data_IF_815661901011
#
_entry.id   IF_815661901011
#
_cell.length_a   1.000
_cell.length_b   1.000
_cell.length_c   1.000
_cell.angle_alpha   90.00
_cell.angle_beta   90.00
_cell.angle_gamma   90.00
#
_symmetry.space_group_name_H-M   'P 1'
#
loop_
_entity.id
_entity.type
_entity.pdbx_description
1 polymer ?
#
# COMPACT_ATOMS: atom_id res chain seq x y z
N UNK A 1 1.89 -21.18 -15.90
CA UNK A 1 1.59 -20.02 -14.84
C UNK A 1 2.54 -19.38 -14.64
N UNK A 2 2.51 -18.39 -13.95
CA UNK A 2 3.20 -17.00 -13.82
C UNK A 2 3.18 -16.45 -12.38
N UNK A 3 4.38 -16.69 -11.53
CA UNK A 3 4.07 -16.00 -9.96
C UNK A 3 5.41 -14.80 -9.64
N UNK A 4 4.97 -14.02 -9.75
CA UNK A 4 6.28 -12.61 -9.34
C UNK A 4 5.87 -12.25 -7.82
N UNK A 5 7.53 -12.57 -7.44
CA UNK A 5 7.56 -11.87 -6.38
C UNK A 5 6.97 -10.31 -6.04
N UNK A 6 6.25 -9.84 -4.93
CA UNK A 6 5.57 -8.72 -4.85
C UNK A 6 4.39 -8.35 -5.62
N UNK A 7 4.04 -9.42 -6.48
CA UNK A 7 2.92 -9.25 -7.38
C UNK A 7 3.27 -8.75 -8.21
N UNK A 8 4.44 -8.27 -8.84
CA UNK A 8 5.22 -7.74 -9.73
C UNK A 8 5.94 -6.18 -9.27
N UNK A 9 5.80 -6.00 -8.30
CA UNK A 9 6.33 -4.40 -7.12
C UNK A 9 7.47 -4.46 -6.85
N UNK A 10 8.69 -4.20 -7.45
CA UNK A 10 10.02 -3.99 -7.58
C UNK A 10 11.44 -3.09 -7.35
N UNK A 11 12.04 -2.82 -6.50
CA UNK A 11 13.19 -1.91 -6.51
C UNK A 11 13.70 -1.58 -7.52
N UNK A 12 14.19 -0.39 -7.98
CA UNK A 12 15.19 -0.04 -9.36
C UNK A 12 16.41 -1.05 -8.74
N UNK A 13 17.61 -1.24 -9.46
CA UNK A 13 18.88 -1.87 -9.19
C UNK A 13 18.81 -3.43 -8.40
N UNK A 14 17.63 -3.75 -7.91
CA UNK A 14 17.48 -4.84 -7.04
C UNK A 14 16.44 -6.31 -7.75
N UNK A 15 17.15 -7.11 -7.42
CA UNK A 15 16.78 -8.02 -8.11
C UNK A 15 15.18 -8.79 -7.37
N UNK A 16 14.41 -8.75 -8.29
CA UNK A 16 12.99 -9.40 -8.17
C UNK A 16 12.88 -10.82 -9.35
N UNK A 17 12.14 -11.87 -8.64
CA UNK A 17 11.76 -12.49 -9.32
C UNK A 17 10.37 -13.38 -9.85
N UNK A 18 10.64 -14.02 -11.42
CA UNK A 18 9.40 -14.63 -11.59
C UNK A 18 9.67 -16.10 -10.94
N UNK A 19 8.49 -16.77 -11.04
CA UNK A 19 8.39 -18.53 -10.99
C UNK A 19 7.66 -18.59 -12.42
N UNK A 20 8.11 -19.58 -13.08
CA UNK A 20 7.61 -20.24 -14.01
C UNK A 20 7.20 -21.75 -13.92
N UNK A 21 5.81 -22.05 -13.37
CA UNK A 21 5.49 -23.40 -13.27
C UNK A 21 4.39 -23.85 -14.55
N UNK A 22 4.35 -24.91 -15.06
CA UNK A 22 3.68 -25.46 -15.47
C UNK A 22 1.82 -25.88 -15.15
N UNK A 23 0.87 -25.40 -15.65
CA UNK A 23 -0.27 -25.53 -14.89
C UNK A 23 -0.36 -27.39 -15.28
N UNK A 24 -1.05 -27.67 -14.36
CA UNK A 24 -0.98 -29.41 -14.18
C UNK A 24 -1.85 -29.88 -15.19
N UNK A 25 -2.32 -29.08 -16.10
CA UNK A 25 -3.01 -29.75 -16.77
C UNK A 25 -2.95 -30.01 -18.65
N UNK A 26 -1.63 -30.16 -18.29
CA UNK A 26 -0.72 -29.74 -20.36
C UNK A 26 0.27 -30.73 -19.85
N UNK A 27 0.35 -31.92 -20.79
CA UNK A 27 1.72 -32.85 -21.26
C UNK A 27 3.05 -31.32 -21.23
N UNK A 28 4.41 -31.62 -20.17
CA UNK A 28 4.96 -30.70 -20.05
C UNK A 28 6.56 -30.90 -20.70
N UNK A 29 6.58 -30.85 -21.84
CA UNK A 29 7.69 -30.85 -22.88
C UNK A 29 8.60 -29.78 -21.87
N UNK A 30 9.63 -30.69 -22.67
CA UNK A 30 11.61 -29.11 -22.36
C UNK A 30 10.77 -27.68 -23.25
N UNK A 31 11.05 -26.94 -22.80
CA UNK A 31 10.91 -25.49 -23.41
C UNK A 31 11.84 -25.10 -22.41
N UNK A 32 11.89 -23.59 -24.14
CA UNK A 32 12.90 -22.51 -23.95
C UNK A 32 11.81 -21.21 -23.54
N UNK A 33 12.10 -19.99 -22.32
CA UNK A 33 11.19 -19.35 -22.01
C UNK A 33 12.47 -18.25 -22.37
N UNK A 34 12.07 -17.41 -23.11
CA UNK A 34 12.51 -16.25 -23.70
C UNK A 34 12.00 -15.18 -23.46
N UNK A 35 12.58 -14.13 -22.16
CA UNK A 35 12.14 -13.04 -22.06
C UNK A 35 12.92 -11.51 -21.94
N UNK A 36 11.73 -10.80 -22.02
CA UNK A 36 12.31 -9.41 -21.90
C UNK A 36 11.18 -8.34 -21.35
N UNK A 37 12.63 -7.23 -20.72
CA UNK A 37 11.60 -5.91 -19.72
C UNK A 37 12.04 -5.08 -21.00
N UNK A 38 10.43 -4.49 -20.65
CA UNK A 38 10.70 -3.03 -21.57
C UNK A 38 10.01 -1.56 -20.88
N UNK A 39 10.66 -0.66 -21.09
CA UNK A 39 10.23 0.62 -20.83
C UNK A 39 9.71 1.59 -22.26
N UNK A 40 7.82 1.23 -22.23
CA UNK A 40 7.89 1.84 -23.41
C UNK A 40 7.68 0.61 -24.80
N UNK A 41 8.86 0.94 -25.53
CA UNK A 41 9.33 0.16 -26.65
C UNK A 41 10.45 -0.10 -26.76
N UNK A 42 11.34 0.04 -25.68
CA UNK A 42 12.74 -0.15 -24.94
C UNK A 42 13.23 -1.39 -24.44
N UNK A 43 13.99 -2.16 -25.13
CA UNK A 43 14.22 -2.99 -23.95
C UNK A 43 15.67 -2.90 -23.32
N UNK A 44 15.26 -2.97 -21.92
CA UNK A 44 16.01 -2.85 -20.65
C UNK A 44 16.53 -3.74 -20.33
N UNK A 45 16.36 -5.32 -20.07
CA UNK A 45 17.04 -6.45 -19.80
C UNK A 45 15.95 -7.55 -20.51
N UNK A 46 16.87 -8.73 -20.78
CA UNK A 46 16.35 -9.90 -21.30
C UNK A 46 17.10 -11.44 -21.19
N UNK A 47 16.56 -12.25 -21.25
CA UNK A 47 17.80 -13.41 -21.18
C UNK A 47 16.39 -14.47 -21.68
N UNK A 48 17.10 -15.97 -22.05
CA UNK A 48 16.76 -17.14 -21.79
C UNK A 48 16.81 -18.19 -20.82
N UNK A 49 16.02 -18.92 -20.62
CA UNK A 49 15.79 -19.90 -19.25
C UNK A 49 15.06 -21.30 -19.89
N UNK A 50 16.30 -22.28 -19.77
CA UNK A 50 15.54 -23.20 -19.75
C UNK A 50 14.35 -23.89 -19.00
N UNK A 51 13.18 -23.84 -19.56
CA UNK A 51 11.80 -25.28 -18.43
C UNK A 51 12.24 -26.17 -18.98
N UNK A 52 12.42 -26.72 -17.58
CA UNK A 52 12.52 -28.36 -17.28
C UNK A 52 11.43 -29.36 -17.22
N UNK A 53 11.21 -30.09 -17.77
CA UNK A 53 9.79 -31.13 -17.98
C UNK A 53 9.98 -31.56 -16.68
N UNK A 54 8.30 -31.55 -15.98
CA UNK A 54 8.09 -31.50 -14.72
C UNK A 54 7.32 -30.64 -14.08
N UNK A 55 6.91 -30.89 -12.83
CA UNK A 55 5.78 -29.68 -11.65
C UNK A 55 7.05 -28.39 -11.33
N UNK A 56 8.78 -28.49 -11.02
CA UNK A 56 9.03 -27.76 -10.50
C UNK A 56 9.37 -26.31 -11.22
N UNK A 57 9.13 -25.46 -10.44
CA UNK A 57 9.38 -24.06 -10.82
C UNK A 57 10.49 -23.84 -11.75
N UNK A 58 10.29 -22.89 -12.56
CA UNK A 58 11.40 -22.31 -12.84
C UNK A 58 11.85 -20.92 -12.16
N UNK A 59 13.10 -20.70 -12.12
CA UNK A 59 13.38 -19.13 -11.44
C UNK A 59 13.99 -18.06 -12.56
N UNK A 60 13.08 -17.07 -12.80
CA UNK A 60 13.43 -16.25 -13.73
C UNK A 60 14.13 -15.01 -12.13
N UNK A 61 15.54 -14.42 -12.50
CA UNK A 61 15.91 -13.35 -11.94
C UNK A 61 16.33 -12.29 -12.34
N UNK A 62 15.12 -11.29 -12.24
CA UNK A 62 15.48 -10.40 -13.36
C UNK A 62 15.74 -8.65 -12.08
N UNK A 63 17.24 -8.14 -12.44
CA UNK A 63 17.48 -6.98 -12.04
C UNK A 63 16.88 -5.85 -12.97
N UNK A 64 16.07 -4.97 -12.37
CA UNK A 64 15.32 -3.60 -13.21
C UNK A 64 16.33 -2.39 -13.11
N UNK A 65 16.45 -1.84 -14.40
CA UNK A 65 17.63 -0.33 -14.19
C UNK A 65 16.81 0.40 -12.70
N UNK A 66 17.91 1.06 -12.15
CA UNK A 66 17.72 2.13 -11.34
C UNK A 66 16.44 3.28 -11.66
N UNK A 67 15.27 3.28 -11.11
CA UNK A 67 14.36 4.55 -11.38
C UNK A 67 14.82 5.86 -10.80
N UNK A 68 14.23 7.21 -10.96
CA UNK A 68 14.09 7.99 -10.39
C UNK A 68 12.37 8.41 -9.44
N UNK A 69 11.37 7.81 -9.95
CA UNK A 69 10.06 7.19 -9.91
C UNK A 69 9.41 6.10 -10.05
N UNK A 70 8.48 6.29 -9.13
CA UNK A 70 7.86 4.80 -9.79
C UNK A 70 7.43 4.76 -11.53
N UNK A 71 7.88 3.82 -11.87
CA UNK A 71 8.01 3.25 -13.27
C UNK A 71 7.19 2.03 -13.73
N UNK A 72 6.59 2.36 -14.67
CA UNK A 72 5.86 0.93 -14.74
C UNK A 72 6.43 0.05 -16.45
N UNK A 73 6.72 -0.87 -16.34
CA UNK A 73 7.29 -1.76 -16.86
C UNK A 73 6.66 -2.77 -17.92
N UNK A 74 6.46 -3.61 -18.78
CA UNK A 74 6.37 -4.68 -19.57
C UNK A 74 7.53 -5.42 -19.35
N UNK A 75 7.07 -7.12 -18.86
CA UNK A 75 7.95 -8.20 -18.83
C UNK A 75 6.99 -8.91 -19.62
N UNK A 76 7.47 -9.46 -21.30
CA UNK A 76 7.30 -10.10 -22.35
C UNK A 76 7.51 -11.25 -22.20
N UNK A 77 7.17 -12.30 -22.60
CA UNK A 77 7.45 -13.96 -22.65
C UNK A 77 7.19 -14.44 -24.04
N UNK A 78 8.21 -15.23 -24.26
CA UNK A 78 7.51 -16.50 -25.53
C UNK A 78 8.24 -17.79 -24.91
N UNK A 79 7.38 -18.72 -25.01
CA UNK A 79 8.07 -20.19 -24.65
C UNK A 79 7.71 -20.87 -25.51
N UNK A 80 9.08 -21.09 -26.02
CA UNK A 80 9.18 -22.35 -27.19
C UNK A 80 9.41 -23.93 -26.81
N UNK A 81 9.07 -24.65 -27.88
CA UNK A 81 9.21 -26.06 -27.24
C UNK A 81 10.95 -26.17 -27.36
N UNK A 82 11.68 -27.30 -27.26
CA UNK A 82 12.96 -27.79 -27.58
C UNK A 82 13.05 -28.58 -28.01
N UNK A 83 13.21 -28.62 -29.45
CA UNK A 83 13.32 -29.73 -30.61
C UNK A 83 12.46 -29.20 -31.96
N UNK A 84 11.46 -28.98 -32.23
CA UNK A 84 11.01 -28.05 -32.99
C UNK A 84 11.08 -26.59 -33.16
N UNK A 85 11.36 -26.14 -32.09
CA UNK A 85 11.61 -24.85 -32.29
C UNK A 85 10.04 -23.89 -32.46
N UNK A 86 8.34 -24.64 -31.88
CA UNK A 86 7.38 -24.22 -32.10
C UNK A 86 7.13 -23.62 -30.52
N UNK A 87 6.32 -22.45 -31.21
CA UNK A 87 5.70 -21.34 -30.16
C UNK A 87 4.90 -22.03 -29.19
N UNK A 88 4.65 -22.37 -27.87
CA UNK A 88 3.83 -22.98 -27.14
C UNK A 88 2.86 -22.37 -26.50
N UNK A 89 3.25 -20.92 -25.92
CA UNK A 89 2.83 -19.73 -25.13
C UNK A 89 3.32 -18.67 -25.53
N UNK A 90 2.95 -17.42 -25.27
CA UNK A 90 3.20 -15.88 -25.21
C UNK A 90 2.41 -15.13 -24.32
N UNK A 91 3.20 -14.12 -23.62
CA UNK A 91 2.23 -13.27 -22.81
C UNK A 91 3.51 -12.32 -22.61
N UNK A 92 2.21 -11.16 -21.52
CA UNK A 92 3.29 -10.21 -20.99
C UNK A 92 1.90 -9.72 -19.73
N UNK A 93 3.19 -9.42 -18.88
CA UNK A 93 2.73 -8.98 -16.80
C UNK A 93 3.50 -7.33 -17.16
N UNK A 94 2.40 -6.81 -16.31
CA UNK A 94 3.33 -5.34 -15.25
C UNK A 94 3.88 -5.44 -15.19
N UNK A 95 5.17 -4.97 -14.82
CA UNK A 95 6.07 -4.79 -13.73
C UNK A 95 6.05 -3.29 -13.24
N UNK A 96 5.89 -3.15 -11.40
CA UNK A 96 5.62 -1.80 -11.32
C UNK A 96 7.42 -1.54 -10.02
N UNK A 97 7.97 -0.62 -10.97
CA UNK A 97 9.37 -0.42 -10.37
C UNK A 97 9.37 0.83 -9.38
N UNK A 98 10.29 1.18 -8.56
CA UNK A 98 9.87 2.03 -7.47
C UNK A 98 11.69 2.39 -7.32
N UNK A 99 11.76 3.81 -7.22
CA UNK A 99 13.16 4.05 -6.44
C UNK A 99 13.44 3.26 -5.11
N UNK A 100 14.67 3.04 -4.91
CA UNK A 100 15.21 2.62 -3.84
C UNK A 100 15.27 3.96 -2.67
N UNK A 101 14.39 3.89 -1.68
CA UNK A 101 14.20 4.77 -0.31
C UNK A 101 16.09 5.25 -0.11
N UNK A 102 16.29 6.04 -0.43
CA UNK A 102 17.19 6.90 0.69
C UNK A 102 17.42 6.75 2.12
N UNK A 103 18.13 6.53 2.24
CA UNK A 103 18.19 6.30 4.76
C UNK A 103 17.91 7.50 5.06
N UNK A 104 19.12 8.51 3.91
CA UNK A 104 18.80 10.19 4.59
C UNK A 104 16.99 10.79 4.34
N UNK A 105 16.55 10.23 3.57
CA UNK A 105 15.31 10.99 3.24
C UNK A 105 14.13 10.80 4.78
N UNK A 106 14.33 9.05 5.39
CA UNK A 106 14.09 9.12 6.39
C UNK A 106 14.04 9.42 7.89
N UNK A 107 15.47 9.67 7.91
CA UNK A 107 16.16 10.29 8.44
C UNK A 107 15.87 11.92 8.73
N UNK A 108 15.80 12.58 8.08
CA UNK A 108 15.48 13.84 7.62
C UNK A 108 14.21 14.73 8.26
N UNK A 109 12.91 13.55 7.89
CA UNK A 109 11.68 13.81 8.12
C UNK A 109 11.12 13.30 9.64
N UNK A 110 12.28 12.95 11.05
CA UNK A 110 11.98 12.76 11.71
C UNK A 110 13.06 13.24 12.84
N UNK A 111 14.34 13.89 12.33
CA UNK A 111 15.29 13.99 13.35
C UNK A 111 15.01 14.31 14.00
N UNK A 112 14.59 15.29 14.96
CA UNK A 112 14.26 15.76 15.79
C UNK A 112 13.17 15.49 16.78
N UNK A 113 12.55 13.64 16.41
CA UNK A 113 11.24 13.35 16.93
C UNK A 113 11.82 12.22 17.74
N UNK A 114 11.39 12.06 18.96
CA UNK A 114 11.48 10.92 20.15
C UNK A 114 10.04 9.93 19.20
N UNK A 115 10.87 8.68 18.81
CA UNK A 115 9.97 7.62 17.81
C UNK A 115 10.05 6.40 19.02
N UNK A 116 8.65 6.18 18.67
CA UNK A 116 8.83 4.70 19.83
C UNK A 116 8.33 3.48 18.81
N UNK A 117 8.84 2.47 18.67
CA UNK A 117 8.24 1.22 18.03
C UNK A 117 7.76 0.07 18.98
N UNK A 118 6.64 -0.18 18.74
CA UNK A 118 6.11 -1.16 19.26
C UNK A 118 5.95 -2.26 18.23
N UNK A 119 6.76 -3.00 18.08
CA UNK A 119 6.80 -4.36 16.85
C UNK A 119 8.28 -5.56 17.30
N UNK A 120 7.08 -6.35 17.66
CA UNK A 120 8.07 -7.72 18.60
C UNK A 120 8.12 -8.79 17.14
N UNK A 121 7.59 -8.47 16.00
CA UNK A 121 7.82 -9.41 14.86
C UNK A 121 9.21 -8.38 14.60
N UNK A 122 9.13 -7.79 14.98
CA UNK A 122 10.51 -6.67 14.12
C UNK A 122 10.99 -6.41 13.07
N UNK A 123 9.86 -6.77 11.82
CA UNK A 123 10.35 -6.27 10.62
C UNK A 123 10.16 -4.48 10.55
N UNK A 124 9.00 -3.86 11.01
CA UNK A 124 8.84 -2.73 11.40
C UNK A 124 10.42 -1.97 12.10
N UNK A 125 10.50 -2.52 12.94
CA UNK A 125 11.94 -1.67 13.15
C UNK A 125 13.52 -2.03 12.33
N UNK A 126 13.47 -3.15 12.35
CA UNK A 126 14.76 -3.63 11.67
C UNK A 126 14.73 -3.13 10.48
N UNK A 127 13.75 -2.45 9.84
CA UNK A 127 13.64 -1.67 8.45
C UNK A 127 13.60 -0.46 8.67
N UNK A 128 13.04 0.59 9.76
CA UNK A 128 13.80 1.95 10.18
C UNK A 128 15.29 2.00 11.12
N UNK A 129 15.48 0.50 11.39
CA UNK A 129 17.27 0.93 12.07
C UNK A 129 18.23 0.89 10.80
N UNK A 130 17.77 0.08 9.90
CA UNK A 130 18.77 0.10 8.62
C UNK A 130 18.58 1.58 8.06
N UNK A 131 17.71 2.27 8.16
CA UNK A 131 17.24 3.72 7.76
C UNK A 131 17.49 4.38 8.33
N UNK A 132 19.18 4.00 9.43
CA UNK A 132 19.75 4.97 10.74
C UNK A 132 18.43 5.71 11.37
N UNK A 133 17.57 5.17 11.54
CA UNK A 133 16.32 6.03 12.57
C UNK A 133 16.67 5.44 14.20
N UNK A 134 17.16 6.46 15.25
CA UNK A 134 16.79 5.92 16.28
C UNK A 134 15.57 5.82 17.25
N UNK A 135 15.07 4.87 17.80
CA UNK A 135 13.79 4.80 18.42
C UNK A 135 13.83 3.84 19.29
N UNK A 136 13.24 4.56 20.24
CA UNK A 136 12.96 3.29 21.44
C UNK A 136 11.87 2.18 21.47
N UNK A 137 12.57 0.95 21.60
CA UNK A 137 11.51 0.25 21.52
C UNK A 137 10.67 -0.09 22.25
N UNK A 138 9.48 -0.83 22.32
CA UNK A 138 8.35 -0.26 23.56
C UNK A 138 8.13 -2.16 23.03
N UNK A 139 7.58 -2.76 24.25
CA UNK A 139 7.06 -4.60 24.07
C UNK A 139 6.12 -4.39 24.91
N UNK A 140 5.84 -3.62 25.95
CA UNK A 140 3.84 -3.16 26.51
C UNK A 140 3.83 -2.26 26.40
N UNK A 141 1.91 -2.15 26.69
CA UNK A 141 1.58 -0.79 26.53
C UNK A 141 2.26 -0.26 27.72
N UNK A 142 2.35 -0.56 29.23
CA UNK A 142 3.09 -0.10 30.10
C UNK A 142 4.19 0.81 29.86
N UNK A 143 5.07 0.15 28.86
CA UNK A 143 6.17 1.12 28.48
C UNK A 143 6.10 2.91 27.90
N UNK A 144 4.48 2.24 27.39
CA UNK A 144 4.09 3.62 26.55
C UNK A 144 3.92 4.80 27.83
N UNK A 145 3.43 4.62 29.01
CA UNK A 145 3.29 5.68 30.08
C UNK A 145 4.23 6.40 30.86
N UNK A 146 5.17 5.80 30.82
CA UNK A 146 6.30 6.70 31.06
C UNK A 146 7.39 7.50 30.00
N UNK A 147 6.66 7.27 28.62
CA UNK A 147 7.96 7.54 27.87
C UNK A 147 7.41 8.68 26.89
N UNK A 148 8.40 10.28 27.13
CA UNK A 148 8.22 10.99 26.53
C UNK A 148 8.75 10.91 24.44
N UNK A 149 7.15 10.62 23.10
CA UNK A 149 7.39 10.39 22.90
C UNK A 149 6.59 11.07 21.66
N UNK A 150 6.80 11.44 20.23
CA UNK A 150 6.63 12.44 19.29
C UNK A 150 5.89 11.59 18.48
N UNK A 151 6.61 10.39 18.17
CA UNK A 151 5.49 9.20 17.48
C UNK A 151 5.56 7.97 17.80
N UNK A 152 4.83 7.74 17.61
CA UNK A 152 4.14 6.03 18.47
C UNK A 152 4.09 5.28 17.16
N UNK A 153 4.91 4.03 16.77
CA UNK A 153 4.38 3.15 15.42
C UNK A 153 4.37 1.88 16.08
N UNK A 154 3.00 1.26 15.58
CA UNK A 154 2.78 -0.12 16.60
C UNK A 154 2.46 -0.53 14.99
N UNK A 155 3.35 -1.99 15.13
CA UNK A 155 3.45 -2.54 14.13
C UNK A 155 2.38 -4.07 13.87
N UNK A 156 2.34 -4.64 12.79
CA UNK A 156 0.97 -5.34 12.63
C UNK A 156 1.06 -6.65 13.84
N UNK A 157 -0.56 -6.59 14.41
CA UNK A 157 -0.66 -7.57 15.41
C UNK A 157 -0.29 -7.68 16.64
N UNK A 158 0.12 -6.28 16.90
CA UNK A 158 0.78 -5.97 18.49
C UNK A 158 -0.33 -6.13 19.14
N UNK A 159 -1.15 -5.42 19.33
CA UNK A 159 -2.69 -5.25 20.13
C UNK A 159 -3.94 -6.11 20.18
N UNK A 160 -4.18 -6.70 21.71
CA UNK A 160 -4.57 -7.90 21.73
C UNK A 160 -5.84 -7.10 22.09
N UNK A 161 -7.02 -8.07 22.45
CA UNK A 161 -8.70 -7.85 22.75
C UNK A 161 -8.53 -7.26 24.07
N UNK A 162 -7.25 -6.82 25.05
CA UNK A 162 -7.26 -5.39 26.17
C UNK A 162 -7.80 -3.87 25.88
N UNK A 163 -8.61 -3.73 26.25
CA UNK A 163 -8.63 -2.06 25.58
C UNK A 163 -8.16 -1.30 26.55
N UNK A 164 -7.35 -1.67 27.77
CA UNK A 164 -6.63 -0.96 28.11
C UNK A 164 -5.03 -0.89 27.57
N UNK A 165 -4.58 -1.64 26.90
CA UNK A 165 -3.55 -1.70 25.54
C UNK A 165 -3.47 -0.79 25.04
N UNK A 166 -4.71 0.06 24.14
CA UNK A 166 -4.81 0.87 23.41
C UNK A 166 -5.06 2.53 24.46
N UNK A 167 -5.37 2.80 25.67
CA UNK A 167 -5.36 4.07 26.25
C UNK A 167 -4.35 4.59 26.20
N UNK A 168 -3.10 3.77 26.47
CA UNK A 168 -2.10 5.00 26.65
C UNK A 168 -1.29 5.71 25.23
N UNK A 169 -1.45 4.76 24.12
CA UNK A 169 -1.81 5.11 22.72
C UNK A 169 -2.58 6.52 22.61
N UNK A 170 -3.71 6.34 22.84
CA UNK A 170 -4.87 7.45 22.25
C UNK A 170 -4.46 8.88 23.66
N UNK A 171 -4.10 8.37 24.86
CA UNK A 171 -3.81 9.52 25.92
C UNK A 171 -2.46 10.19 25.22
N UNK A 172 -1.33 9.66 24.45
CA UNK A 172 -0.43 10.10 23.59
C UNK A 172 -0.70 11.02 22.42
N UNK A 173 -1.69 10.41 21.95
CA UNK A 173 -2.27 11.48 20.65
C UNK A 173 -2.56 13.31 21.33
N UNK A 174 -3.65 12.58 22.34
CA UNK A 174 -4.17 13.88 23.04
C UNK A 174 -3.17 14.60 23.07
N UNK A 175 -2.02 14.30 23.93
CA UNK A 175 -0.65 15.23 24.08
C UNK A 175 -0.22 15.58 23.21
N UNK A 176 -0.12 15.35 22.29
CA UNK A 176 0.45 15.61 21.16
C UNK A 176 1.06 14.66 20.03
N UNK A 177 1.32 13.32 20.45
CA UNK A 177 2.00 12.79 19.37
C UNK A 177 1.07 12.53 18.49
N UNK A 178 1.96 11.74 17.10
CA UNK A 178 1.85 11.15 16.12
C UNK A 178 1.72 9.72 16.35
N UNK A 179 0.36 8.78 16.40
CA UNK A 179 0.00 7.34 16.43
C UNK A 179 -0.29 6.83 15.31
N UNK A 180 0.37 6.04 15.50
CA UNK A 180 0.03 4.82 13.89
C UNK A 180 -0.24 3.86 14.07
N UNK A 181 -1.27 3.05 14.03
CA UNK A 181 -2.09 1.33 14.02
C UNK A 181 -2.10 0.80 12.64
N UNK A 182 -0.79 0.06 12.38
CA UNK A 182 -0.81 -0.29 11.63
C UNK A 182 -1.85 -2.00 11.75
N UNK A 183 -1.59 -2.79 10.78
CA UNK A 183 -3.33 -3.84 10.50
C UNK A 183 -2.78 -4.71 11.91
N UNK A 184 -4.66 -5.08 12.49
CA UNK A 184 -4.84 -5.53 13.65
C UNK A 184 -5.66 -6.57 13.40
N UNK A 185 -5.47 -7.89 14.32
CA UNK A 185 -6.23 -8.56 13.62
C UNK A 185 -7.02 -9.82 14.67
N UNK A 186 -6.33 -9.46 16.19
CA UNK A 186 -6.67 -10.00 17.39
C UNK A 186 -7.80 -9.23 18.06
N UNK A 187 -7.58 -7.43 18.09
CA UNK A 187 -8.72 -6.83 18.49
C UNK A 187 -10.13 -7.29 18.01
N UNK A 188 -10.90 -7.58 19.12
CA UNK A 188 -12.74 -6.78 18.47
C UNK A 188 -12.77 -5.21 18.03
N UNK A 189 -11.95 -4.19 18.34
CA UNK A 189 -11.84 -2.81 18.02
C UNK A 189 -10.38 -1.93 18.39
N UNK A 190 -10.37 -1.24 17.38
CA UNK A 190 -9.55 -0.55 17.02
C UNK A 190 -9.64 1.05 17.46
N UNK A 191 -8.73 1.90 18.17
CA UNK A 191 -9.09 3.10 18.54
C UNK A 191 -10.20 3.67 18.95
N UNK A 192 -11.00 2.31 19.72
CA UNK A 192 -12.58 2.62 19.95
C UNK A 192 -13.88 2.13 19.24
N UNK A 193 -13.08 1.90 18.25
CA UNK A 193 -14.09 1.61 16.82
C UNK A 193 -14.66 0.02 16.59
N UNK A 194 -15.23 -0.48 16.32
CA UNK A 194 -15.31 -2.40 15.79
C UNK A 194 -14.93 -2.43 15.04
N UNK A 195 -13.65 -3.39 14.57
CA UNK A 195 -13.02 -3.83 13.69
C UNK A 195 -13.78 -4.95 13.43
N UNK A 196 -14.19 -4.94 12.15
CA UNK A 196 -15.16 -5.92 11.19
C UNK A 196 -14.13 -6.37 9.87
N UNK A 197 -14.61 -7.40 10.01
CA UNK A 197 -14.12 -8.60 8.95
C UNK A 197 -14.81 -8.32 7.34
N UNK A 198 -14.13 -8.09 6.27
CA UNK A 198 -15.05 -7.65 5.08
C UNK A 198 -14.57 -8.70 3.93
N UNK A 199 -15.48 -9.46 2.80
CA UNK A 199 -14.85 -9.76 2.05
C UNK A 199 -14.02 -8.80 0.67
N UNK A 200 -13.23 -9.60 -0.03
CA UNK A 200 -12.79 -8.97 -1.21
C UNK A 200 -13.49 -8.15 -2.17
N UNK A 201 -14.66 -8.33 -2.21
CA UNK A 201 -15.42 -8.74 -3.89
C UNK A 201 -15.70 -7.03 -4.18
N UNK A 202 -15.85 -6.25 -2.26
CA UNK A 202 -16.11 -4.52 -3.12
C UNK A 202 -14.46 -3.76 -2.67
N UNK A 203 -14.20 -3.13 -4.02
CA UNK A 203 -13.36 -2.52 -3.74
C UNK A 203 -13.55 -1.05 -2.67
N UNK A 204 -12.61 -0.71 -1.75
CA UNK A 204 -12.77 0.72 -1.51
C UNK A 204 -12.41 1.81 -2.33
N UNK A 205 -12.95 3.25 -2.31
CA UNK A 205 -12.85 4.29 -2.47
C UNK A 205 -11.51 4.60 -2.15
N UNK A 206 -10.67 5.71 -2.84
CA UNK A 206 -9.21 5.90 -2.02
C UNK A 206 -9.37 7.56 -2.64
N UNK A 207 -8.59 7.88 -1.86
CA UNK A 207 -8.15 9.77 -1.64
C UNK A 207 -7.57 9.70 -2.43
N UNK A 208 -6.75 9.70 -3.00
CA UNK A 208 -5.51 9.50 -4.17
C UNK A 208 -4.84 10.96 -3.84
N UNK A 209 -5.06 12.29 -3.73
CA UNK A 209 -4.79 13.36 -3.64
C UNK A 209 -3.71 13.29 -2.27
N UNK A 210 -4.48 12.56 -1.41
CA UNK A 210 -3.88 12.79 0.30
C UNK A 210 -2.76 12.28 -0.04
N UNK A 211 -1.82 13.13 1.18
CA UNK A 211 0.02 12.85 1.44
C UNK A 211 0.25 11.42 0.99
N UNK A 212 -0.74 10.33 1.99
CA UNK A 212 -0.12 9.24 2.82
C UNK A 212 -0.49 8.23 1.47
N UNK A 213 -0.88 8.87 -0.31
CA UNK A 213 -0.71 8.55 -1.17
C UNK A 213 0.19 8.76 -2.50
N UNK A 214 1.25 9.42 -1.73
CA UNK A 214 1.94 10.62 -2.62
C UNK A 214 3.45 8.96 -3.42
N UNK A 215 2.91 8.91 -4.05
CA UNK A 215 3.96 7.54 -5.28
C UNK A 215 3.60 6.63 -5.08
N UNK A 216 1.99 6.56 -4.97
CA UNK A 216 1.09 5.00 -5.31
C UNK A 216 0.01 5.09 -5.61
N UNK A 217 -0.48 4.64 -6.24
CA UNK A 217 -2.01 4.67 -7.51
C UNK A 217 -2.86 3.33 -6.98
N UNK A 218 -3.68 3.97 -7.29
CA UNK A 218 -5.66 3.58 -6.28
C UNK A 218 -4.95 2.01 -6.89
N UNK A 219 -4.41 1.59 -7.74
CA UNK A 219 -4.64 -0.13 -8.12
C UNK A 219 -2.78 -0.86 -7.37
N UNK A 220 -1.97 0.28 -6.63
CA UNK A 220 -0.63 -0.08 -5.94
C UNK A 220 -1.77 -0.65 -4.69
N UNK A 221 -2.27 -0.14 -4.23
CA UNK A 221 -3.46 0.06 -2.98
C UNK A 221 -4.24 -1.05 -3.17
N UNK A 222 -4.88 -1.07 -4.00
CA UNK A 222 -5.94 -2.14 -4.25
C UNK A 222 -4.47 -3.80 -4.47
N UNK A 223 -4.19 -3.55 -5.46
CA UNK A 223 -3.46 -5.25 -5.44
C UNK A 223 -2.94 -5.42 -3.75
N UNK A 224 -2.67 -4.89 -2.72
CA UNK A 224 -2.39 -4.93 -1.23
C UNK A 224 -3.51 -5.75 -0.46
N UNK A 225 -4.76 -4.98 -1.08
CA UNK A 225 -6.30 -6.11 -0.57
C UNK A 225 -6.32 -7.24 -1.52
N UNK A 226 -6.36 -7.04 -2.93
CA UNK A 226 -6.50 -8.33 -3.42
C UNK A 226 -5.65 -9.50 -3.14
N UNK A 227 -6.30 -10.93 -3.13
CA UNK A 227 -5.99 -12.17 -3.45
C UNK A 227 -6.63 -13.14 -2.68
N UNK A 228 -6.44 -14.71 -3.39
CA UNK A 228 -7.14 -15.51 -2.93
C UNK A 228 -7.24 -15.58 -1.33
N UNK A 229 -8.11 -15.87 -0.26
CA UNK A 229 -8.35 -15.99 0.96
C UNK A 229 -7.55 -14.94 2.10
N UNK A 230 -7.39 -13.60 1.08
CA UNK A 230 -6.80 -12.42 2.11
C UNK A 230 -7.93 -12.52 2.69
N UNK A 231 -7.76 -11.98 4.09
CA UNK A 231 -9.03 -11.70 4.99
C UNK A 231 -8.87 -10.03 5.11
N UNK A 232 -9.23 -9.26 4.45
CA UNK A 232 -9.50 -8.16 4.89
C UNK A 232 -10.55 -7.63 6.05
N UNK A 233 -9.78 -6.66 7.14
CA UNK A 233 -10.00 -5.75 8.67
C UNK A 233 -10.84 -4.29 7.79
N UNK A 234 -11.64 -4.01 8.51
CA UNK A 234 -11.93 -2.67 8.64
C UNK A 234 -12.35 -1.95 9.87
N UNK A 235 -11.93 -0.81 9.64
CA UNK A 235 -12.83 -0.02 11.01
C UNK A 235 -14.13 0.30 10.66
N UNK A 236 -15.04 0.17 11.74
CA UNK A 236 -16.32 0.95 11.37
C UNK A 236 -16.58 1.43 12.39
N UNK A 237 -16.56 3.03 11.24
CA UNK A 237 -16.56 4.23 12.19
C UNK A 237 -18.16 4.69 11.84
N UNK A 238 -18.64 5.14 13.51
CA UNK A 238 -20.15 5.53 13.34
C UNK A 238 -20.67 7.05 12.48
N UNK A 239 -21.59 6.92 12.07
CA UNK A 239 -21.65 8.13 11.22
C UNK A 239 -21.33 9.68 12.01
N UNK A 240 -21.41 10.10 10.92
CA UNK A 240 -20.86 11.79 11.09
C UNK A 240 -19.22 12.09 11.91
N UNK A 241 -18.86 10.77 12.37
CA UNK A 241 -17.70 10.73 13.27
C UNK A 241 -16.71 11.74 12.44
N UNK A 242 -16.07 12.48 13.05
CA UNK A 242 -15.00 13.74 12.54
C UNK A 242 -13.33 13.17 12.48
N UNK A 243 -13.27 12.04 11.32
CA UNK A 243 -12.17 10.84 10.84
C UNK A 243 -12.04 11.65 9.30
N UNK A 244 -11.03 11.60 9.01
CA UNK A 244 -10.70 11.32 7.90
C UNK A 244 -10.38 10.43 6.75
N UNK A 245 -11.41 9.59 5.73
CA UNK A 245 -11.51 8.28 5.57
C UNK A 245 -10.59 8.42 4.35
N UNK A 246 -9.04 7.53 3.99
CA UNK A 246 -8.48 8.05 3.26
C UNK A 246 -9.17 6.62 1.96
N UNK A 247 -8.63 5.21 2.95
CA UNK A 247 -9.48 4.44 1.82
C UNK A 247 -10.71 4.10 2.86
N UNK A 248 -12.05 3.49 2.27
CA UNK A 248 -13.23 3.99 2.63
C UNK A 248 -14.27 2.48 1.26
N UNK A 249 -14.86 1.91 2.31
CA UNK A 249 -15.86 1.36 1.67
C UNK A 249 -17.17 2.28 1.40
N UNK A 250 -17.68 2.72 0.27
CA UNK A 250 -19.44 3.51 0.43
C UNK A 250 -20.27 2.54 1.31
N UNK A 251 -21.08 3.43 1.62
CA UNK A 251 -22.26 2.51 2.50
C UNK A 251 -22.89 2.14 1.33
N UNK A 252 -23.89 0.79 1.50
CA UNK A 252 -24.21 -0.06 0.71
C UNK A 252 -25.53 0.52 -0.05
N UNK A 253 -26.55 1.31 0.87
CA UNK A 253 -27.59 2.34 0.94
C UNK A 253 -27.23 3.91 0.57
N UNK A 254 -27.12 4.43 -0.21
CA UNK A 254 -27.39 5.97 -0.24
C UNK A 254 -28.15 6.63 0.16
N UNK A 255 -27.92 7.26 1.39
CA UNK A 255 -29.25 7.78 2.16
C UNK A 255 -29.17 9.38 2.32
N UNK A 256 -29.72 10.16 2.78
CA UNK A 256 -30.08 11.91 2.92
C UNK A 256 -28.67 12.18 4.16
N UNK A 257 -28.68 11.12 4.61
CA UNK A 257 -27.99 11.36 6.30
C UNK A 257 -26.56 10.16 6.48
N UNK A 258 -25.20 10.92 6.58
CA UNK A 258 -24.13 9.77 6.72
C UNK A 258 -24.70 8.37 7.43
N UNK A 259 -24.40 7.34 7.17
CA UNK A 259 -24.52 6.44 7.57
C UNK A 259 -22.90 6.14 7.95
N UNK A 260 -23.18 5.07 8.82
CA UNK A 260 -21.47 3.85 9.72
C UNK A 260 -20.85 3.57 8.19
N UNK A 261 -19.73 4.29 8.22
CA UNK A 261 -18.65 3.67 7.12
C UNK A 261 -17.49 2.81 7.52
N UNK A 262 -17.44 1.78 6.72
CA UNK A 262 -15.89 0.82 6.89
C UNK A 262 -14.87 1.25 6.13
N UNK A 263 -13.59 1.69 6.81
CA UNK A 263 -12.65 2.11 6.39
C UNK A 263 -11.43 1.01 6.91
N UNK A 264 -10.19 0.97 5.61
CA UNK A 264 -9.40 0.67 5.84
C UNK A 264 -8.27 1.23 6.01
N UNK A 265 -8.00 2.83 5.99
CA UNK A 265 -7.29 4.03 6.16
C UNK A 265 -7.92 4.82 6.88
N UNK A 266 -7.84 5.53 7.95
CA UNK A 266 -8.43 7.23 8.26
C UNK A 266 -7.10 7.48 9.10
N UNK A 267 -7.58 9.03 9.27
CA UNK A 267 -6.46 9.34 10.09
C UNK A 267 -7.94 10.62 10.58
N UNK A 268 -7.39 10.70 12.31
CA UNK A 268 -8.24 11.47 13.48
C UNK A 268 -6.97 12.31 13.46
N UNK A 269 -8.06 13.73 14.24
CA UNK A 269 -7.09 14.95 15.01
C UNK A 269 -7.64 14.41 16.41
N UNK A 270 -6.73 13.98 17.46
CA UNK A 270 -6.76 13.92 18.58
C UNK A 270 -5.67 14.69 19.33
N UNK A 271 -6.91 15.43 20.21
CA UNK A 271 -5.97 16.60 21.12
C UNK A 271 -5.07 17.42 20.45
N UNK A 272 -4.11 17.62 20.42
CA UNK A 272 -2.45 18.32 20.38
C UNK A 272 -2.06 17.45 18.96
N UNK A 273 -2.39 16.11 18.81
CA UNK A 273 -1.53 15.03 18.12
C UNK A 273 -2.61 14.45 17.10
N UNK A 274 -2.39 13.35 16.37
CA UNK A 274 -3.22 12.46 15.49
C UNK A 274 -3.17 11.22 15.46
N UNK A 275 -4.22 10.46 15.36
CA UNK A 275 -4.04 8.99 15.06
C UNK A 275 -4.13 8.86 13.60
N UNK A 276 -3.32 7.77 13.04
CA UNK A 276 -3.57 6.79 11.94
C UNK A 276 -4.09 5.43 11.76
N UNK A 277 -4.62 5.07 11.83
CA UNK A 277 -5.27 3.33 12.19
C UNK A 277 -5.48 2.98 10.45
N UNK A 278 -4.67 2.28 9.99
CA UNK A 278 -4.14 1.64 8.61
C UNK A 278 -4.61 0.41 9.06
N UNK A 279 -5.49 -0.58 8.48
CA UNK A 279 -6.01 -2.01 8.29
C UNK A 279 -5.52 -2.50 6.77
N UNK A 280 -4.80 -1.81 6.09
CA UNK A 280 -3.95 -2.77 4.57
C UNK A 280 -2.84 -3.35 5.41
N UNK A 281 -2.99 -4.07 4.60
CA UNK A 281 -2.51 -5.57 4.50
C UNK A 281 -0.59 -5.89 4.27
N UNK A 282 -0.22 -4.79 4.55
CA UNK A 282 1.10 -4.41 4.20
C UNK A 282 2.20 -5.70 3.92
N UNK A 283 2.72 -5.84 2.37
CA UNK A 283 3.63 -6.90 2.57
C UNK A 283 5.00 -6.62 3.30
N UNK A 284 5.97 -7.54 2.96
CA UNK A 284 7.27 -7.69 4.21
C UNK A 284 8.07 -6.10 4.11
N UNK A 285 8.31 -5.37 5.26
CA UNK A 285 8.58 -4.30 5.36
C UNK A 285 10.01 -4.20 4.21
N UNK A 286 11.06 -4.78 4.49
CA UNK A 286 12.26 -4.79 3.50
C UNK A 286 12.29 -5.08 2.24
N UNK A 287 11.08 -5.76 1.48
CA UNK A 287 11.15 -6.54 0.18
C UNK A 287 10.12 -5.61 -0.68
N UNK A 288 8.84 -5.45 0.05
CA UNK A 288 7.89 -4.86 -0.95
C UNK A 288 7.90 -3.20 -1.08
N UNK A 289 8.39 -2.65 -2.26
CA UNK A 289 8.32 -1.05 -2.18
C UNK A 289 6.70 -0.58 -2.05
N UNK A 290 5.91 -1.17 -2.09
CA UNK A 290 4.57 -0.47 -1.90
C UNK A 290 4.82 -0.14 0.05
N UNK A 291 5.21 -1.17 0.47
CA UNK A 291 4.86 -1.05 1.99
C UNK A 291 6.38 0.10 2.52
N UNK A 292 7.54 0.30 2.23
CA UNK A 292 8.13 1.05 2.18
C UNK A 292 7.80 2.18 1.96
N UNK A 293 7.13 2.63 0.54
CA UNK A 293 6.63 4.59 -0.11
C UNK A 293 5.55 4.00 1.20
N UNK A 294 4.56 3.47 1.41
CA UNK A 294 3.40 3.73 2.37
C UNK A 294 4.04 3.78 3.47
N UNK A 295 4.85 3.49 4.37
CA UNK A 295 6.14 4.15 5.32
C UNK A 295 6.32 5.29 5.21
N UNK A 296 7.26 5.06 4.24
CA UNK A 296 7.71 7.05 3.80
C UNK A 296 6.50 8.17 3.85
N UNK A 297 5.83 7.94 3.54
CA UNK A 297 4.24 8.72 3.03
C UNK A 297 3.47 9.10 4.78
N UNK A 298 3.79 8.16 5.56
CA UNK A 298 3.06 8.12 6.49
C UNK A 298 4.31 9.08 7.80
N UNK A 299 5.48 8.91 7.81
CA UNK A 299 6.36 9.38 8.89
C UNK A 299 6.62 10.76 7.70
N UNK A 300 6.35 11.45 6.67
CA UNK A 300 6.27 12.58 5.91
C UNK A 300 5.29 13.11 6.65
N UNK A 301 4.06 12.73 6.36
CA UNK A 301 2.71 13.13 7.30
C UNK A 301 2.70 13.75 8.65
N UNK A 302 3.18 12.54 9.81
CA UNK A 302 3.37 12.76 10.57
C UNK A 302 4.52 13.98 11.17
N UNK A 303 5.45 14.51 10.15
CA UNK A 303 6.21 15.90 10.47
C UNK A 303 5.07 16.97 10.46
N UNK A 304 4.05 16.87 9.60
CA UNK A 304 3.32 18.51 9.87
C UNK A 304 2.54 18.26 10.86
N UNK A 305 1.76 19.60 10.67
CA UNK A 305 1.10 20.11 11.48
C UNK A 305 -0.31 19.28 11.77
N UNK A 306 -0.82 19.00 13.06
CA UNK A 306 -1.92 18.13 13.31
C UNK A 306 -3.52 19.20 12.42
N UNK A 307 -3.99 19.09 11.68
CA UNK A 307 -5.47 20.11 10.98
C UNK A 307 -6.45 18.69 11.97
N UNK A 308 -7.26 19.85 12.57
CA UNK A 308 -8.86 19.27 12.86
C UNK A 308 -8.97 18.72 11.74
N UNK A 309 -9.77 17.42 11.90
CA UNK A 309 -10.52 16.65 10.65
C UNK A 309 -11.88 16.95 10.91
N UNK A 310 -13.08 18.07 10.60
CA UNK A 310 -14.70 18.27 10.41
C UNK A 310 -15.16 17.20 10.30
N UNK A 311 -16.36 17.31 10.78
CA UNK A 311 -17.47 16.09 10.97
C UNK A 311 -17.57 15.96 9.24
N UNK A 312 -17.82 14.63 8.83
CA UNK A 312 -18.63 14.97 7.22
C UNK A 312 -19.58 15.61 6.85
N UNK A 313 -20.62 16.13 7.57
CA UNK A 313 -21.66 16.54 7.93
C UNK A 313 -21.44 18.32 7.57
N UNK A 314 -20.14 18.70 8.14
CA UNK A 314 -19.45 20.08 8.50
C UNK A 314 -18.53 20.31 7.35
N UNK A 315 -17.74 18.86 6.46
CA UNK A 315 -17.30 18.93 5.27
C UNK A 315 -17.90 20.29 3.78
N UNK A 316 -17.57 21.34 4.05
CA UNK A 316 -17.66 21.86 2.56
C UNK A 316 -17.60 20.92 1.65
N UNK A 317 -18.66 20.94 0.71
CA UNK A 317 -18.62 20.20 -0.01
C UNK A 317 -18.60 21.05 -1.39
N UNK A 318 -17.16 20.92 -1.97
CA UNK A 318 -16.75 21.00 -3.24
C UNK A 318 -17.14 20.31 -3.96
N UNK A 319 -18.76 20.91 -4.66
CA UNK A 319 -19.44 20.42 -5.56
C UNK A 319 -18.61 20.23 -6.79
N UNK A 320 -18.13 19.36 -7.47
CA UNK A 320 -17.52 19.41 -8.92
C UNK A 320 -18.37 20.71 -9.49
N UNK A 321 -17.01 21.74 -9.91
CA UNK A 321 -17.67 22.44 -10.85
C UNK A 321 -18.66 22.21 -11.96
N UNK A 322 -19.89 22.30 -12.24
CA UNK A 322 -20.58 22.20 -13.38
C UNK A 322 -19.73 21.83 -14.55
N UNK A 323 -19.06 21.45 -15.45
CA UNK A 323 -18.62 21.69 -16.56
C UNK A 323 -18.95 22.31 -17.34
N UNK A 324 -18.40 23.66 -17.19
CA UNK A 324 -19.18 24.87 -18.09
C UNK A 324 -19.38 24.43 -19.37
N UNK A 325 -20.53 24.22 -20.17
CA UNK A 325 -20.64 24.53 -21.30
C UNK A 325 -19.71 24.52 -22.24
N UNK A 326 -18.45 23.72 -22.67
CA UNK A 326 -17.87 24.44 -23.50
C UNK A 326 -18.54 25.03 -24.73
N UNK A 327 -18.05 26.39 -25.12
CA UNK A 327 -18.79 27.08 -25.89
C UNK A 327 -19.07 26.21 -27.20
N UNK A 328 -19.66 25.99 -27.98
CA UNK A 328 -19.82 25.27 -29.52
C UNK A 328 -19.88 26.66 -30.03
N UNK A 329 -18.62 26.61 -30.91
CA UNK A 329 -18.79 27.55 -31.69
C UNK A 329 -19.50 27.18 -32.81
N UNK A 330 -20.55 27.80 -32.97
CA UNK A 330 -21.45 27.60 -34.11
C UNK A 330 -20.73 27.93 -35.24
N UNK A 331 -20.43 27.04 -36.16
CA UNK A 331 -20.03 27.40 -37.54
C UNK A 331 -21.41 27.88 -38.18
N UNK A 332 -21.07 29.14 -39.19
CA UNK A 332 -22.54 29.64 -39.75
C UNK A 332 -22.78 28.55 -40.87
N UNK A 333 -24.06 28.34 -41.11
CA UNK A 333 -24.36 27.20 -42.46
C UNK A 333 -23.99 28.47 -43.57
N UNK A 334 -22.57 28.11 -44.10
CA UNK A 334 -22.40 28.35 -45.74
C UNK A 334 -20.75 28.70 -46.21
N UNK A 335 -19.92 28.33 -45.01
CA UNK A 335 -18.58 28.01 -45.69
C UNK A 335 -18.25 27.05 -46.34
N UNK A 336 -18.52 26.75 -47.77
CA UNK A 336 -18.00 25.63 -48.24
C UNK A 336 -16.50 25.62 -47.63
N UNK A 337 -15.98 24.21 -48.13
CA UNK A 337 -14.59 23.95 -47.31
C UNK A 337 -12.97 24.60 -48.12
#
# INVERSE_FOLDING_TARGET
MLILSNEGHWFGGQAGTISAQWAAQFEQPEAVLKWDLLIGEVRVAGDQLAVQRGSKASVVTVTPPEVRARTRMRWVYHLYQRGDGKEIDTGETVVQVYPVPKADRLKGRLRDRRIAVWDTAGGLADTLAKAGLEFKRIRKAADLQLSRVDVVLVGPGELGDKVFDQSPLIALAEAGAGVVLFEQRHPRSLAGYPLMRRTAAIRPTWRSNHPLMSGLEVDDMQSLLDGPGKEIWAVELPADEPVLEIGHWPPVVAGPRPGPVQVVLAIKAVGKGRMIVSQIPLGPWDTDPRTQQFLDNVLGYLGTRPEPTPRPSERQVTRPVASQPVPTIAIPSGATP
#
